data_IF_373497534185
#
_entry.id   IF_373497534185
#
_cell.length_a   1.000
_cell.length_b   1.000
_cell.length_c   1.000
_cell.angle_alpha   90.00
_cell.angle_beta   90.00
_cell.angle_gamma   90.00
#
_symmetry.space_group_name_H-M   'P 1'
#
loop_
_entity.id
_entity.type
_entity.pdbx_description
1 polymer ?
#
# COMPACT_ATOMS: atom_id res chain seq x y z
N UNK A 1 23.81 15.05 -4.55
CA UNK A 1 24.92 14.40 -4.46
C UNK A 1 24.52 13.86 -5.92
N UNK A 2 26.08 13.96 -6.52
CA UNK A 2 25.97 13.41 -7.93
C UNK A 2 25.88 11.93 -8.08
N UNK A 3 25.00 11.26 -8.37
CA UNK A 3 24.89 9.82 -8.11
C UNK A 3 25.74 9.34 -9.39
N UNK A 4 26.55 10.11 -9.93
CA UNK A 4 27.17 9.45 -11.32
C UNK A 4 28.69 8.69 -11.00
N UNK A 5 29.28 9.38 -10.21
CA UNK A 5 30.50 9.27 -9.98
C UNK A 5 30.96 7.71 -8.77
N UNK A 6 29.68 7.49 -8.23
CA UNK A 6 30.00 6.03 -6.93
C UNK A 6 30.28 4.70 -7.92
N UNK A 7 30.77 4.44 -9.29
CA UNK A 7 30.33 3.13 -9.36
C UNK A 7 31.14 2.96 -10.70
N UNK A 8 31.93 2.36 -10.79
CA UNK A 8 32.49 1.80 -12.18
C UNK A 8 31.74 0.97 -12.81
N UNK A 9 31.05 1.29 -14.13
CA UNK A 9 30.08 0.74 -15.62
C UNK A 9 31.05 0.01 -16.45
N UNK A 10 31.01 -1.17 -16.33
CA UNK A 10 31.70 -1.93 -17.88
C UNK A 10 31.42 -1.13 -18.84
N UNK A 11 32.63 -1.03 -19.52
CA UNK A 11 32.82 0.10 -20.82
C UNK A 11 31.08 -1.00 -22.00
N UNK A 12 30.26 -0.04 -22.52
CA UNK A 12 29.46 -0.11 -23.36
C UNK A 12 28.21 -0.60 -22.00
N UNK A 13 27.92 -0.59 -21.39
CA UNK A 13 26.72 -1.02 -20.39
C UNK A 13 26.10 -0.14 -20.69
N UNK A 14 24.86 -0.11 -20.82
CA UNK A 14 23.41 0.60 -21.09
C UNK A 14 23.07 0.81 -19.70
N UNK A 15 22.79 0.52 -18.54
CA UNK A 15 22.45 0.12 -17.35
C UNK A 15 22.85 0.35 -16.18
N UNK A 16 23.04 1.24 -15.14
CA UNK A 16 23.70 1.68 -14.35
C UNK A 16 22.69 1.02 -13.00
N UNK A 17 23.10 1.25 -11.80
CA UNK A 17 22.30 0.32 -10.91
C UNK A 17 20.91 1.12 -10.23
N UNK A 18 20.97 2.38 -10.62
CA UNK A 18 19.56 2.72 -10.57
C UNK A 18 18.98 3.29 -11.77
N UNK A 19 19.25 3.09 -12.99
CA UNK A 19 18.91 3.59 -13.69
C UNK A 19 17.30 3.28 -14.32
N UNK A 20 16.77 2.00 -13.45
CA UNK A 20 15.43 2.05 -13.40
C UNK A 20 14.87 2.40 -12.31
N UNK A 21 15.44 3.02 -11.46
CA UNK A 21 14.48 3.61 -10.02
C UNK A 21 13.36 5.12 -10.27
N UNK A 22 13.69 5.49 -11.44
CA UNK A 22 12.65 6.24 -11.72
C UNK A 22 11.65 5.78 -12.65
N UNK A 23 11.54 4.87 -13.39
CA UNK A 23 10.42 4.16 -14.09
C UNK A 23 9.77 3.10 -13.76
N UNK A 24 9.75 2.71 -12.74
CA UNK A 24 9.24 2.11 -11.21
C UNK A 24 7.98 2.72 -11.13
N UNK A 25 6.66 1.67 -11.27
CA UNK A 25 5.24 1.79 -11.02
C UNK A 25 5.46 2.49 -9.90
N UNK A 26 4.22 3.44 -9.58
CA UNK A 26 3.77 3.67 -7.81
C UNK A 26 3.24 3.02 -8.02
N UNK A 27 3.19 2.36 -6.08
CA UNK A 27 2.56 2.16 -5.31
C UNK A 27 0.87 1.77 -5.50
N UNK A 28 0.47 0.58 -6.05
CA UNK A 28 -1.23 0.46 -6.08
C UNK A 28 -1.94 0.96 -4.45
N UNK A 29 -2.95 1.64 -4.74
CA UNK A 29 -4.13 1.70 -3.41
C UNK A 29 -4.85 0.64 -3.27
N UNK A 30 -5.09 -0.40 -2.64
CA UNK A 30 -6.11 -1.16 -2.93
C UNK A 30 -7.25 -0.84 -2.14
N UNK A 31 -8.64 -0.72 -3.02
CA UNK A 31 -10.14 -0.56 -2.56
C UNK A 31 -9.96 -1.00 -0.98
N UNK A 32 -10.78 -0.07 0.00
CA UNK A 32 -10.72 -0.20 1.12
C UNK A 32 -12.06 -1.59 1.09
N UNK A 33 -13.22 -1.26 0.21
CA UNK A 33 -13.81 -3.55 0.54
C UNK A 33 -12.70 -4.14 0.23
N UNK A 34 -12.00 -4.62 -0.46
CA UNK A 34 -11.16 -5.27 -0.87
C UNK A 34 -9.99 -5.82 0.16
N UNK A 35 -9.59 -4.85 0.84
CA UNK A 35 -8.95 -4.52 2.18
C UNK A 35 -9.17 -5.10 3.47
N UNK A 36 -10.86 -4.68 4.02
CA UNK A 36 -11.11 -5.20 4.94
C UNK A 36 -11.82 -7.08 4.49
N UNK A 37 -12.27 -6.93 3.64
CA UNK A 37 -12.30 -8.61 3.11
C UNK A 37 -11.30 -9.09 3.68
N UNK A 38 -10.34 -9.04 2.95
CA UNK A 38 -9.04 -9.85 3.24
C UNK A 38 -8.74 -9.88 4.90
N UNK A 39 -9.30 -8.45 5.46
CA UNK A 39 -9.07 -8.55 6.67
C UNK A 39 -9.85 -9.46 7.81
N UNK A 40 -10.89 -9.02 6.97
CA UNK A 40 -11.64 -10.41 7.90
C UNK A 40 -11.83 -12.29 7.78
N UNK A 41 -10.84 -12.28 6.29
CA UNK A 41 -10.53 -13.20 6.56
C UNK A 41 -9.71 -14.20 6.76
N UNK A 42 -8.81 -13.57 7.31
CA UNK A 42 -7.17 -13.76 8.03
C UNK A 42 -7.56 -13.71 9.23
N UNK A 43 -9.02 -13.25 10.22
CA UNK A 43 -9.06 -13.67 11.38
C UNK A 43 -10.03 -14.86 11.20
N UNK A 44 -10.47 -15.72 10.58
CA UNK A 44 -11.59 -16.35 10.68
C UNK A 44 -11.07 -17.78 11.16
N UNK A 45 -9.54 -18.11 10.73
CA UNK A 45 -8.90 -19.43 11.37
C UNK A 45 -8.39 -19.05 13.30
N UNK A 46 -8.75 -18.04 13.77
CA UNK A 46 -8.20 -17.41 14.92
C UNK A 46 -9.50 -17.24 15.85
N UNK A 47 -10.11 -16.87 15.41
CA UNK A 47 -11.95 -15.57 15.82
C UNK A 47 -12.60 -16.87 16.50
N UNK A 48 -13.32 -16.87 17.23
CA UNK A 48 -14.62 -17.76 17.99
C UNK A 48 -15.86 -16.99 16.76
N UNK A 49 -17.19 -17.81 16.92
CA UNK A 49 -18.22 -17.31 16.16
C UNK A 49 -18.70 -15.72 16.75
N UNK A 50 -18.52 -15.79 17.96
CA UNK A 50 -19.19 -14.53 18.62
C UNK A 50 -18.24 -13.45 18.54
N UNK A 51 -16.87 -13.61 18.50
CA UNK A 51 -15.99 -12.48 17.99
C UNK A 51 -15.78 -12.02 16.55
N UNK A 52 -15.82 -13.28 15.49
CA UNK A 52 -15.82 -12.89 14.20
C UNK A 52 -17.53 -12.08 13.92
N UNK A 53 -18.44 -12.60 14.76
CA UNK A 53 -19.92 -11.56 14.27
C UNK A 53 -19.50 -10.43 14.72
N UNK A 54 -18.74 -9.71 16.11
CA UNK A 54 -18.74 -8.43 16.79
C UNK A 54 -17.69 -8.07 15.73
N UNK A 55 -16.48 -8.63 15.26
CA UNK A 55 -15.90 -7.96 14.27
C UNK A 55 -16.42 -7.69 12.74
N UNK A 56 -17.61 -8.01 12.09
CA UNK A 56 -17.91 -7.95 11.26
C UNK A 56 -19.06 -6.56 11.05
N UNK A 57 -19.56 -6.81 12.46
CA UNK A 57 -20.26 -5.18 12.79
C UNK A 57 -19.08 -4.11 12.62
N UNK A 58 -18.37 -4.32 13.01
CA UNK A 58 -16.86 -3.06 13.51
C UNK A 58 -16.42 -2.93 11.92
N UNK A 59 -16.17 -3.76 11.27
CA UNK A 59 -15.91 -3.50 9.48
C UNK A 59 -17.06 -2.73 8.82
N UNK A 60 -18.15 -3.28 9.24
CA UNK A 60 -19.42 -2.32 8.48
C UNK A 60 -19.58 -0.71 8.86
N UNK A 61 -19.45 -0.74 9.99
CA UNK A 61 -19.03 0.70 11.10
C UNK A 61 -17.85 1.21 10.49
N UNK A 62 -17.04 0.99 10.22
CA UNK A 62 -15.58 1.62 9.93
C UNK A 62 -15.63 1.64 8.02
N UNK A 63 -16.28 0.67 7.69
CA UNK A 63 -16.77 0.77 6.11
C UNK A 63 -17.09 2.11 5.73
N UNK A 64 -18.74 2.40 6.60
CA UNK A 64 -19.44 3.26 5.82
C UNK A 64 -19.50 4.36 6.76
N UNK A 65 -18.29 4.59 8.09
CA UNK A 65 -17.89 5.65 8.81
C UNK A 65 -16.57 6.49 8.57
N UNK A 66 -15.54 6.54 9.46
CA UNK A 66 -14.29 6.88 9.57
C UNK A 66 -13.77 6.58 8.65
N UNK A 67 -13.85 5.13 8.04
CA UNK A 67 -12.69 4.42 7.35
C UNK A 67 -12.93 5.07 5.77
N UNK A 68 -13.86 5.31 5.43
CA UNK A 68 -14.24 5.59 4.21
C UNK A 68 -13.52 7.01 3.79
N UNK A 69 -13.68 8.13 5.35
CA UNK A 69 -13.14 9.31 5.07
C UNK A 69 -11.54 9.14 4.99
N UNK A 70 -11.01 8.68 5.96
CA UNK A 70 -9.38 7.97 6.02
C UNK A 70 -9.11 7.74 4.65
N UNK A 71 -10.02 6.86 3.89
CA UNK A 71 -9.40 6.02 2.71
C UNK A 71 -9.35 6.87 1.71
N UNK A 72 -10.42 8.35 1.14
CA UNK A 72 -10.14 9.33 0.73
C UNK A 72 -9.02 10.14 0.77
N UNK A 73 -8.41 10.51 1.77
CA UNK A 73 -7.31 11.48 2.63
C UNK A 73 -5.87 10.45 1.94
N UNK A 74 -6.24 8.95 2.08
CA UNK A 74 -4.97 8.17 1.59
C UNK A 74 -5.07 8.00 0.09
N UNK A 75 -6.43 8.02 -0.87
CA UNK A 75 -5.99 8.30 -2.09
C UNK A 75 -5.32 9.23 -2.55
N UNK A 76 -5.88 10.68 -2.15
CA UNK A 76 -5.17 12.21 -2.32
C UNK A 76 -4.03 11.60 -1.94
N UNK A 77 -3.00 11.30 -0.80
CA UNK A 77 -1.95 11.08 -0.57
C UNK A 77 -1.42 10.15 -1.72
N UNK A 78 -1.90 8.93 -2.26
CA UNK A 78 -1.22 8.24 -3.16
C UNK A 78 -1.44 8.87 -5.10
N UNK A 79 -1.62 9.55 -4.94
CA UNK A 79 -1.96 10.85 -5.66
C UNK A 79 -0.21 11.42 -6.53
N UNK A 80 0.38 11.72 -5.23
CA UNK A 80 1.59 12.75 -4.83
C UNK A 80 3.05 12.07 -4.65
N UNK A 81 2.32 10.68 -4.28
CA UNK A 81 3.72 9.90 -3.73
C UNK A 81 4.19 8.49 -4.51
N UNK A 82 5.13 8.67 -4.95
CA UNK A 82 5.91 7.09 -5.80
C UNK A 82 5.06 5.84 -4.73
N UNK A 83 5.63 6.53 -3.61
CA UNK A 83 5.72 5.09 -2.52
C UNK A 83 4.45 5.86 -1.12
N UNK A 84 3.16 5.45 -1.08
CA UNK A 84 2.33 6.22 -0.19
C UNK A 84 2.40 6.03 1.33
N UNK A 85 3.59 4.65 1.30
CA UNK A 85 3.73 4.38 2.72
C UNK A 85 4.86 4.71 3.24
N UNK A 86 5.81 4.99 2.36
CA UNK A 86 7.18 5.81 3.07
C UNK A 86 7.16 7.19 3.41
N UNK A 87 7.24 7.11 5.05
CA UNK A 87 7.28 8.49 5.46
C UNK A 87 7.99 7.98 7.13
#
# INVERSE_FOLDING_TARGET
MNRDTIYHLQDGSKESTFCYDESLPALPLPKLEDTLKRYFESLKPFGTAEELKHTADIIEKFKNGIGAELHRCLEEKSKHEKNWVSG
#
